data_IF_397730560118
#
_entry.id   IF_397730560118
#
_cell.length_a   1.000
_cell.length_b   1.000
_cell.length_c   1.000
_cell.angle_alpha   90.00
_cell.angle_beta   90.00
_cell.angle_gamma   90.00
#
_symmetry.space_group_name_H-M   'P 1'
#
loop_
_entity.id
_entity.type
_entity.pdbx_description
1 polymer ?
#
# COMPACT_ATOMS: atom_id res chain seq x y z
N UNK A 1 -4.70 -30.25 9.69
CA UNK A 1 -4.12 -29.33 10.74
C UNK A 1 -2.80 -28.74 11.09
N UNK A 2 -1.70 -28.76 10.01
CA UNK A 2 -0.44 -28.34 11.26
C UNK A 2 -0.54 -27.11 11.78
N UNK A 3 -0.56 -27.28 13.38
CA UNK A 3 0.01 -26.20 14.34
C UNK A 3 0.58 -25.41 13.94
N UNK A 4 1.05 -23.78 14.63
CA UNK A 4 1.89 -23.00 13.66
C UNK A 4 3.60 -23.56 14.57
N UNK A 5 3.70 -24.85 15.36
CA UNK A 5 4.51 -25.68 15.43
C UNK A 5 5.64 -25.97 14.08
N UNK A 6 5.28 -26.19 12.83
CA UNK A 6 5.74 -26.53 11.70
C UNK A 6 6.19 -25.54 10.70
N UNK A 7 6.22 -24.43 11.10
CA UNK A 7 6.44 -23.27 10.11
C UNK A 7 7.79 -22.43 10.53
N UNK A 8 8.80 -22.62 9.84
CA UNK A 8 9.90 -21.47 9.79
C UNK A 8 9.43 -19.66 9.18
N UNK A 9 8.83 -19.18 10.16
CA UNK A 9 8.50 -17.75 9.94
C UNK A 9 9.63 -16.78 9.66
N UNK A 10 9.49 -16.14 8.23
CA UNK A 10 10.56 -15.30 8.25
C UNK A 10 9.98 -14.03 7.73
N UNK A 11 10.21 -13.14 8.71
CA UNK A 11 9.49 -11.49 8.78
C UNK A 11 10.90 -10.27 7.80
N UNK A 12 10.93 -10.09 6.98
CA UNK A 12 12.17 -9.20 6.77
C UNK A 12 11.74 -7.65 6.37
N UNK A 13 12.41 -6.79 6.57
CA UNK A 13 12.16 -5.46 6.06
C UNK A 13 12.38 -5.32 4.84
N UNK A 14 10.97 -4.69 4.10
CA UNK A 14 10.96 -4.31 3.17
C UNK A 14 11.98 -3.20 2.50
N UNK A 15 12.82 -3.59 1.28
CA UNK A 15 13.62 -2.06 0.62
C UNK A 15 12.93 -1.47 1.26
N UNK A 16 13.77 -0.14 1.52
CA UNK A 16 13.67 1.25 1.66
C UNK A 16 13.06 1.16 3.12
N UNK A 17 13.02 0.17 3.89
CA UNK A 17 12.87 0.36 5.39
C UNK A 17 13.85 -0.40 6.58
N UNK A 18 13.47 -0.36 7.70
CA UNK A 18 14.32 -0.90 8.91
C UNK A 18 15.71 -0.85 8.46
N UNK A 19 16.42 -1.84 8.67
CA UNK A 19 17.47 -2.29 8.46
C UNK A 19 17.73 -2.73 7.11
N UNK A 20 17.10 -3.05 6.37
CA UNK A 20 17.48 -3.70 4.79
C UNK A 20 18.24 -2.59 4.51
N UNK A 21 19.58 -2.97 3.76
CA UNK A 21 20.57 -2.32 2.86
C UNK A 21 20.43 -2.37 1.60
N UNK A 22 21.22 -1.84 0.57
CA UNK A 22 21.92 -2.17 -0.91
C UNK A 22 20.65 -1.16 -1.39
N UNK A 23 20.19 -0.52 -1.13
CA UNK A 23 19.27 0.79 -1.60
C UNK A 23 20.15 1.84 -0.94
N UNK A 24 19.74 2.83 -2.30
CA UNK A 24 20.40 4.40 -2.04
C UNK A 24 19.30 5.18 -1.31
N UNK A 25 20.45 5.30 0.43
CA UNK A 25 19.62 5.97 1.17
C UNK A 25 19.96 7.38 1.07
N UNK A 26 21.19 7.92 0.84
CA UNK A 26 21.89 9.03 0.77
C UNK A 26 22.26 9.73 -0.65
N UNK A 27 21.26 9.71 -1.24
CA UNK A 27 20.98 10.18 -3.04
C UNK A 27 20.97 11.46 -2.21
N UNK A 28 22.56 12.37 -3.38
CA UNK A 28 22.76 13.52 -3.19
C UNK A 28 21.20 14.57 -2.76
N UNK A 29 20.61 14.04 -4.69
CA UNK A 29 19.45 15.08 -4.84
C UNK A 29 18.17 13.98 -4.50
N UNK A 30 16.84 14.92 -4.28
CA UNK A 30 15.89 13.93 -4.75
C UNK A 30 15.99 12.77 -5.86
N UNK A 31 16.20 13.37 -7.18
CA UNK A 31 16.42 13.15 -8.60
C UNK A 31 16.96 12.30 -8.92
N UNK A 32 18.52 12.40 -8.25
CA UNK A 32 19.14 11.37 -8.34
C UNK A 32 18.86 9.35 -7.63
N UNK A 33 17.72 9.42 -7.12
CA UNK A 33 17.44 8.25 -6.60
C UNK A 33 17.54 7.41 -7.43
N UNK A 34 17.85 5.91 -7.66
CA UNK A 34 18.07 4.95 -8.59
C UNK A 34 16.14 4.22 -8.34
N UNK A 35 15.24 4.87 -9.42
CA UNK A 35 13.98 4.31 -8.93
C UNK A 35 13.43 2.69 -9.46
N UNK A 36 15.04 2.50 -10.43
CA UNK A 36 14.63 1.47 -11.17
C UNK A 36 15.36 -0.03 -10.10
N UNK A 37 15.62 0.21 -8.91
CA UNK A 37 15.58 -0.76 -7.45
C UNK A 37 14.27 -0.96 -7.09
N UNK A 38 13.42 0.36 -7.02
CA UNK A 38 12.04 0.19 -6.50
C UNK A 38 10.67 -0.47 -6.95
N UNK A 39 11.45 -1.18 -8.51
CA UNK A 39 10.15 -1.16 -9.64
C UNK A 39 9.69 -2.83 -8.59
N UNK A 40 8.71 -3.27 -8.70
CA UNK A 40 7.54 -4.71 -8.73
C UNK A 40 8.70 -5.26 -8.49
N UNK A 41 9.19 -5.36 -9.48
CA UNK A 41 10.08 -6.80 -9.84
C UNK A 41 11.24 -7.06 -9.43
N UNK A 42 11.89 -5.60 -8.98
CA UNK A 42 12.99 -5.49 -7.98
C UNK A 42 12.64 -5.83 -6.49
N UNK A 43 11.44 -5.64 -6.44
CA UNK A 43 11.14 -5.68 -4.97
C UNK A 43 10.69 -7.65 -4.81
N UNK A 44 9.85 -8.47 -5.78
CA UNK A 44 10.02 -9.94 -6.27
C UNK A 44 11.48 -10.40 -6.19
N UNK A 45 11.79 -9.59 -6.46
CA UNK A 45 14.00 -10.61 -6.83
C UNK A 45 14.38 -10.17 -5.46
N UNK A 46 13.97 -9.18 -4.54
CA UNK A 46 14.45 -9.23 -3.09
C UNK A 46 14.46 -10.65 -2.29
N UNK A 47 12.34 -10.98 -2.65
CA UNK A 47 12.20 -11.45 -1.67
C UNK A 47 12.82 -13.14 -2.36
N UNK A 48 12.72 -13.52 -3.66
CA UNK A 48 13.29 -14.43 -4.44
C UNK A 48 14.61 -14.90 -4.17
N UNK A 49 15.35 -13.75 -3.36
CA UNK A 49 17.15 -13.66 -3.30
C UNK A 49 17.23 -13.98 -1.49
N UNK A 50 16.15 -13.62 -0.68
CA UNK A 50 16.50 -14.24 0.89
C UNK A 50 15.75 -15.33 0.81
N UNK A 51 14.74 -15.70 -0.30
CA UNK A 51 14.49 -17.61 -0.32
C UNK A 51 16.19 -18.37 -0.39
N UNK A 52 16.29 -17.57 -1.44
CA UNK A 52 17.72 -19.04 -2.06
C UNK A 52 18.69 -18.84 -0.51
N UNK A 53 18.84 -16.83 0.08
CA UNK A 53 20.34 -16.71 0.87
C UNK A 53 19.63 -17.86 2.60
N UNK A 54 18.55 -18.00 2.38
CA UNK A 54 17.72 -18.81 3.51
C UNK A 54 18.04 -20.48 3.50
N UNK A 55 18.97 -20.89 2.17
CA UNK A 55 19.16 -21.81 1.71
C UNK A 55 17.85 -22.67 1.48
N UNK A 56 16.24 -22.08 1.16
CA UNK A 56 15.21 -22.97 0.73
C UNK A 56 15.21 -22.46 -0.99
N UNK A 57 14.22 -23.30 -1.14
CA UNK A 57 13.95 -23.25 -2.90
C UNK A 57 12.57 -23.23 -3.54
N UNK A 58 11.75 -23.46 -2.37
CA UNK A 58 10.16 -22.84 -2.24
C UNK A 58 9.72 -22.16 -1.06
N UNK A 59 8.98 -21.88 -0.89
CA UNK A 59 7.97 -21.28 0.17
C UNK A 59 6.31 -21.93 0.37
N UNK A 60 6.15 -22.15 1.34
CA UNK A 60 4.87 -22.70 1.14
C UNK A 60 3.81 -21.60 1.28
N UNK A 61 3.81 -20.56 1.84
CA UNK A 61 2.77 -19.41 2.33
C UNK A 61 3.73 -18.14 2.21
N UNK A 62 3.04 -17.13 1.05
CA UNK A 62 3.76 -16.16 1.16
C UNK A 62 2.81 -15.07 1.90
N UNK A 63 2.98 -13.99 2.87
CA UNK A 63 1.97 -13.37 3.15
C UNK A 63 2.36 -11.62 2.98
N UNK A 64 1.69 -11.06 2.36
CA UNK A 64 1.47 -9.41 2.51
C UNK A 64 0.81 -8.79 3.17
N UNK A 65 0.97 -7.75 3.60
CA UNK A 65 -0.17 -6.44 3.69
C UNK A 65 0.23 -4.85 3.45
N UNK A 66 -0.69 -4.21 2.95
CA UNK A 66 -0.57 -2.90 2.27
C UNK A 66 0.45 -3.67 1.08
N UNK A 67 1.35 -2.90 0.84
CA UNK A 67 2.14 -2.54 -0.01
C UNK A 67 2.87 -3.92 -0.02
N UNK A 68 3.17 -4.73 0.66
CA UNK A 68 3.59 -6.05 1.17
C UNK A 68 2.33 -6.89 0.26
N UNK A 69 1.29 -6.74 0.33
CA UNK A 69 -0.05 -7.54 -0.55
C UNK A 69 0.52 -7.37 -1.98
N UNK A 70 0.85 -6.18 -2.44
CA UNK A 70 0.95 -5.87 -4.02
C UNK A 70 2.57 -6.76 -4.15
N UNK A 71 3.16 -6.90 -3.22
CA UNK A 71 4.77 -7.79 -3.40
C UNK A 71 4.34 -9.04 -3.60
N UNK A 72 3.57 -9.41 -2.73
CA UNK A 72 2.80 -10.92 -2.38
C UNK A 72 2.77 -11.23 -3.65
N UNK A 73 1.66 -10.45 -3.86
CA UNK A 73 0.80 -10.99 -5.14
C UNK A 73 1.70 -11.14 -6.40
N UNK A 74 2.18 -10.09 -6.81
CA UNK A 74 3.72 -10.34 -7.83
C UNK A 74 4.53 -11.35 -7.93
N UNK A 75 5.11 -11.76 -6.50
CA UNK A 75 5.65 -12.99 -6.29
C UNK A 75 4.80 -14.11 -6.51
N UNK A 76 3.35 -14.58 -6.09
CA UNK A 76 2.46 -15.33 -6.58
C UNK A 76 2.48 -15.80 -8.28
N UNK A 77 2.78 -14.46 -8.73
CA UNK A 77 2.23 -14.70 -10.70
C UNK A 77 3.63 -14.89 -10.95
N UNK A 78 5.14 -14.20 -10.49
CA UNK A 78 5.93 -14.74 -11.21
C UNK A 78 6.73 -15.24 -10.70
N UNK A 79 6.67 -15.97 -9.79
CA UNK A 79 7.15 -17.27 -9.22
C UNK A 79 6.01 -18.58 -8.58
N UNK A 80 5.18 -18.89 -9.83
CA UNK A 80 4.16 -19.67 -8.64
C UNK A 80 4.81 -21.35 -8.71
N UNK A 81 6.03 -21.24 -9.30
CA UNK A 81 6.95 -22.58 -9.02
C UNK A 81 7.65 -22.79 -7.55
N UNK A 82 7.56 -21.40 -7.15
CA UNK A 82 8.72 -20.87 -5.88
C UNK A 82 7.73 -21.09 -4.42
N UNK A 83 6.26 -19.95 -4.73
CA UNK A 83 5.64 -19.45 -3.84
C UNK A 83 4.31 -20.87 -4.20
N UNK A 84 4.04 -21.91 -2.78
CA UNK A 84 2.96 -22.57 -3.38
C UNK A 84 1.70 -22.09 -2.75
N UNK A 85 1.59 -21.10 -1.77
CA UNK A 85 -0.05 -20.85 -1.33
C UNK A 85 0.29 -19.01 -1.56
N UNK A 86 -0.28 -17.86 -1.44
CA UNK A 86 -0.28 -16.56 -1.12
C UNK A 86 -1.48 -16.15 -0.14
N UNK A 87 -1.57 -15.06 1.00
CA UNK A 87 -2.52 -14.64 1.93
C UNK A 87 -1.97 -13.18 1.17
N UNK A 88 -2.98 -12.43 0.90
CA UNK A 88 -3.36 -11.05 1.07
C UNK A 88 -4.14 -10.16 1.77
N UNK A 89 -3.23 -9.33 2.54
CA UNK A 89 -3.83 -8.99 3.69
C UNK A 89 -4.17 -6.60 3.25
N UNK A 90 -5.82 -6.43 3.71
CA UNK A 90 -6.11 -4.96 3.10
C UNK A 90 -5.69 -4.83 1.62
N UNK A 91 -5.13 -5.48 0.63
CA UNK A 91 -5.17 -4.60 -0.40
C UNK A 91 -5.34 -6.23 -1.15
N UNK A 92 -6.79 -5.72 -1.79
CA UNK A 92 -6.68 -6.89 -3.21
C UNK A 92 -5.99 -6.75 -4.34
N UNK A 93 -5.73 -8.04 -5.21
CA UNK A 93 -5.36 -7.68 -6.38
C UNK A 93 -5.67 -8.29 -7.56
N UNK A 94 -5.91 -6.56 -8.45
CA UNK A 94 -6.92 -5.76 -9.11
C UNK A 94 -6.63 -6.41 -10.15
N UNK A 95 -5.57 -7.30 -10.85
CA UNK A 95 -4.97 -8.03 -11.80
C UNK A 95 -3.64 -7.55 -12.60
N UNK A 96 -2.90 -8.27 -13.15
CA UNK A 96 -1.82 -7.66 -13.97
C UNK A 96 -2.11 -6.65 -14.78
N UNK A 97 -1.71 -5.50 -14.55
CA UNK A 97 -1.69 -4.41 -16.19
C UNK A 97 -1.79 -4.60 -17.10
N UNK A 98 -2.62 -4.45 -18.29
CA UNK A 98 -2.65 -4.98 -19.42
C UNK A 98 -1.62 -3.96 -20.46
N UNK A 99 -0.79 -4.04 -21.26
CA UNK A 99 0.13 -3.52 -22.03
C UNK A 99 -0.80 -2.47 -22.94
N UNK A 100 -0.11 -1.23 -22.97
CA UNK A 100 -0.59 0.15 -23.20
C UNK A 100 -0.49 0.18 -24.67
N UNK A 101 -1.45 -0.46 -25.51
CA UNK A 101 -1.10 -0.49 -27.07
C UNK A 101 -1.62 1.02 -27.18
N UNK A 102 -0.22 1.82 -28.31
CA UNK A 102 -0.47 3.54 -28.33
C UNK A 102 -2.32 3.08 -29.57
N UNK A 103 -2.93 3.96 -29.76
CA UNK A 103 -4.33 3.96 -30.25
C UNK A 103 -3.33 4.73 -31.63
N UNK A 104 -3.91 3.30 -32.91
CA UNK A 104 -3.88 4.17 -34.29
C UNK A 104 -4.28 5.27 -34.42
N UNK A 105 -4.06 6.53 -34.67
CA UNK A 105 -4.21 8.06 -34.54
C UNK A 105 -5.72 7.87 -34.64
N UNK A 106 -6.41 7.98 -33.64
CA UNK A 106 -7.74 8.09 -33.32
C UNK A 106 -8.04 9.65 -33.12
N UNK A 107 -8.72 11.01 -33.01
CA UNK A 107 -9.72 11.98 -33.64
C UNK A 107 -9.55 12.24 -31.44
N UNK A 108 -8.97 13.69 -31.50
CA UNK A 108 -8.92 14.12 -30.34
C UNK A 108 -10.11 14.02 -28.81
N UNK A 109 -10.80 13.20 -29.16
CA UNK A 109 -12.08 13.01 -28.63
C UNK A 109 -12.34 11.75 -27.25
N UNK A 110 -11.24 11.12 -26.90
CA UNK A 110 -11.56 10.23 -26.13
C UNK A 110 -10.65 10.75 -24.61
N UNK A 111 -10.57 11.63 -24.57
CA UNK A 111 -9.67 11.97 -23.41
C UNK A 111 -10.56 13.03 -22.11
N UNK A 112 -11.71 11.91 -21.87
CA UNK A 112 -12.83 12.47 -20.74
C UNK A 112 -12.11 11.39 -19.90
N UNK A 113 -11.85 11.31 -19.16
CA UNK A 113 -10.93 10.68 -17.92
C UNK A 113 -9.84 12.41 -17.49
N UNK A 114 -10.49 13.08 -17.12
CA UNK A 114 -10.35 14.24 -16.49
C UNK A 114 -8.82 13.97 -15.53
N UNK A 115 -7.66 14.36 -15.68
CA UNK A 115 -6.80 14.58 -15.27
C UNK A 115 -7.09 14.65 -13.46
N UNK A 116 -7.27 13.32 -12.53
CA UNK A 116 -7.86 13.90 -11.29
C UNK A 116 -6.68 14.46 -9.91
N UNK A 117 -5.73 14.87 -10.68
CA UNK A 117 -4.67 16.10 -10.18
C UNK A 117 -5.05 17.07 -10.43
N UNK A 118 -5.91 17.73 -11.10
CA UNK A 118 -6.76 18.95 -11.95
C UNK A 118 -7.77 18.95 -11.07
N UNK A 119 -8.41 18.03 -11.19
CA UNK A 119 -9.73 18.04 -10.75
C UNK A 119 -10.13 17.94 -8.71
N UNK A 120 -9.35 17.28 -8.02
CA UNK A 120 -8.88 17.43 -6.45
C UNK A 120 -8.37 18.42 -6.70
N UNK A 121 -7.55 19.14 -7.02
CA UNK A 121 -6.90 20.30 -6.97
C UNK A 121 -7.82 22.05 -7.29
N UNK A 122 -8.91 21.60 -7.79
CA UNK A 122 -10.06 22.36 -8.24
C UNK A 122 -11.20 22.28 -7.03
N UNK A 123 -10.90 21.46 -6.37
CA UNK A 123 -11.49 21.31 -4.79
C UNK A 123 -10.63 21.38 -3.51
N UNK A 124 -9.57 22.04 -4.39
CA UNK A 124 -9.00 22.44 -2.92
C UNK A 124 -8.18 20.76 -2.41
N UNK A 125 -7.95 20.20 -3.08
CA UNK A 125 -7.58 18.95 -2.35
C UNK A 125 -6.31 18.24 -3.34
N UNK A 126 -5.46 17.20 -2.66
CA UNK A 126 -4.84 16.05 -3.47
C UNK A 126 -4.51 15.18 -3.12
N UNK A 127 -3.96 14.36 -4.16
CA UNK A 127 -3.58 12.87 -3.57
C UNK A 127 -2.56 12.44 -2.96
N UNK A 128 -2.67 11.42 -1.92
CA UNK A 128 -1.30 11.40 -1.01
C UNK A 128 0.12 10.59 -1.72
N UNK A 129 -0.54 9.29 -2.36
CA UNK A 129 0.73 9.14 -3.56
C UNK A 129 1.19 10.05 -4.08
N UNK A 130 0.52 11.12 -4.93
CA UNK A 130 1.11 12.32 -5.33
C UNK A 130 2.12 13.29 -4.44
N UNK A 131 1.65 13.17 -3.47
CA UNK A 131 2.26 14.30 -1.85
C UNK A 131 3.41 13.39 -1.80
N UNK A 132 3.20 12.11 -2.20
CA UNK A 132 4.29 11.03 -1.17
C UNK A 132 5.59 10.95 -2.46
N UNK A 133 5.16 11.33 -3.60
CA UNK A 133 5.48 11.52 -4.77
C UNK A 133 7.08 12.98 -5.29
N UNK A 134 6.66 13.62 -3.91
CA UNK A 134 7.38 14.78 -4.08
C UNK A 134 8.70 15.34 -3.33
N UNK A 135 9.40 15.91 -3.22
CA UNK A 135 11.03 16.20 -2.46
C UNK A 135 10.86 16.45 -1.42
N UNK A 136 9.29 17.32 -0.98
CA UNK A 136 9.59 17.85 0.57
C UNK A 136 9.14 16.43 1.02
N UNK A 137 7.96 15.63 0.85
CA UNK A 137 7.16 14.49 1.79
C UNK A 137 7.93 13.86 2.64
N UNK A 138 9.28 13.23 2.42
CA UNK A 138 10.43 12.72 3.50
C UNK A 138 10.59 13.78 4.31
N UNK A 139 11.20 14.38 4.09
CA UNK A 139 11.76 15.89 4.72
C UNK A 139 10.84 16.06 5.88
N UNK A 140 9.37 16.62 5.48
CA UNK A 140 8.16 16.73 6.23
C UNK A 140 7.62 15.88 7.15
N UNK A 141 7.60 14.66 6.77
CA UNK A 141 7.50 13.13 7.68
C UNK A 141 8.55 12.85 8.49
N UNK A 142 9.82 13.01 8.47
CA UNK A 142 10.61 13.10 9.48
C UNK A 142 10.54 13.78 10.54
N UNK A 143 10.77 15.21 10.18
CA UNK A 143 10.59 16.33 11.43
C UNK A 143 9.33 17.10 11.12
N UNK A 144 8.13 16.37 11.80
CA UNK A 144 6.84 17.14 11.87
C UNK A 144 6.90 17.74 13.21
N UNK A 145 5.96 18.98 13.08
CA UNK A 145 6.15 19.93 14.07
C UNK A 145 5.31 19.73 15.47
N UNK A 146 4.34 18.38 15.43
CA UNK A 146 3.94 18.13 16.54
C UNK A 146 4.80 16.99 16.74
N UNK A 147 6.09 16.56 16.45
CA UNK A 147 6.85 15.18 17.08
C UNK A 147 6.63 14.13 16.20
N UNK A 148 7.79 13.20 16.12
CA UNK A 148 7.63 11.86 14.89
C UNK A 148 6.14 11.22 15.88
N UNK A 149 6.19 10.75 17.23
CA UNK A 149 5.63 9.81 18.16
C UNK A 149 4.38 10.28 17.81
N UNK A 150 3.81 11.74 17.43
CA UNK A 150 2.44 12.01 17.84
C UNK A 150 2.00 12.29 16.36
N UNK A 151 2.92 12.21 15.42
CA UNK A 151 2.36 11.88 14.38
C UNK A 151 2.05 10.68 13.42
N UNK A 152 3.01 9.59 14.36
CA UNK A 152 2.75 8.17 13.97
C UNK A 152 2.05 7.76 14.88
N UNK A 153 1.55 8.04 16.24
CA UNK A 153 0.16 7.40 16.41
C UNK A 153 -1.67 8.09 16.07
N UNK A 154 -0.95 9.46 15.61
CA UNK A 154 -2.54 9.64 14.53
C UNK A 154 -2.55 8.85 13.47
N UNK A 155 -1.59 8.90 12.47
CA UNK A 155 -1.56 8.47 11.55
C UNK A 155 -2.14 7.00 11.84
N UNK A 156 -1.25 6.38 12.88
CA UNK A 156 -1.73 4.64 13.25
C UNK A 156 -3.63 4.96 13.21
N UNK A 157 -3.76 5.82 14.39
CA UNK A 157 -5.22 5.71 14.93
C UNK A 157 -5.94 6.10 13.81
N UNK A 158 -6.02 6.85 12.83
CA UNK A 158 -6.99 7.83 11.61
C UNK A 158 -6.88 6.23 10.90
N UNK A 159 -6.17 5.35 10.67
CA UNK A 159 -6.19 4.27 9.57
C UNK A 159 -6.85 3.17 9.98
N UNK A 160 -6.77 2.95 11.73
CA UNK A 160 -7.32 1.66 12.55
C UNK A 160 -9.04 1.96 12.30
N UNK A 161 -9.53 0.83 12.76
CA UNK A 161 -10.93 0.49 13.07
C UNK A 161 -11.13 1.53 14.82
N UNK A 162 -10.34 2.08 15.12
CA UNK A 162 -10.68 2.50 16.57
C UNK A 162 -10.95 3.84 16.35
N UNK A 163 -10.89 4.29 15.08
CA UNK A 163 -11.30 6.06 14.61
C UNK A 163 -12.91 5.85 14.26
N UNK A 164 -13.85 6.80 14.24
CA UNK A 164 -15.10 6.09 13.97
C UNK A 164 -15.05 7.03 12.45
N UNK A 165 -14.87 7.56 11.86
CA UNK A 165 -14.15 8.16 10.30
C UNK A 165 -13.71 7.32 9.34
N UNK A 166 -13.52 5.81 9.73
CA UNK A 166 -13.19 5.56 9.07
C UNK A 166 -14.27 3.76 9.08
N UNK A 167 -14.81 4.47 8.07
CA UNK A 167 -16.41 3.33 7.77
C UNK A 167 -16.50 3.17 6.33
N UNK A 168 -15.79 2.75 5.59
CA UNK A 168 -15.91 2.38 4.31
C UNK A 168 -17.17 1.41 3.72
N UNK A 169 -17.22 0.77 4.71
CA UNK A 169 -18.19 -0.30 4.93
C UNK A 169 -19.92 0.10 4.62
N UNK A 170 -19.47 1.34 5.41
CA UNK A 170 -20.96 2.10 5.08
C UNK A 170 -20.70 3.11 4.22
N UNK A 171 -20.26 3.67 3.40
CA UNK A 171 -19.55 4.68 2.38
C UNK A 171 -20.11 4.09 1.00
N UNK A 172 -19.73 2.93 1.07
CA UNK A 172 -19.36 1.78 -0.14
C UNK A 172 -18.16 2.46 -1.15
N UNK A 173 -17.76 1.69 -1.92
CA UNK A 173 -16.79 1.80 -2.60
C UNK A 173 -16.71 2.96 -3.44
N UNK A 174 -15.59 3.82 -3.81
CA UNK A 174 -15.67 4.89 -5.34
C UNK A 174 -16.04 3.93 -6.20
N UNK A 175 -16.99 4.83 -6.80
CA UNK A 175 -17.34 4.20 -8.08
C UNK A 175 -16.48 4.34 -9.08
N UNK A 176 -15.89 5.32 -9.57
CA UNK A 176 -14.67 5.38 -10.20
C UNK A 176 -13.61 6.41 -9.96
N UNK A 177 -12.47 6.85 -10.33
CA UNK A 177 -11.77 7.63 -10.25
C UNK A 177 -11.58 9.01 -10.72
N UNK A 178 -12.61 9.68 -10.17
CA UNK A 178 -13.01 11.20 -10.86
C UNK A 178 -12.76 11.68 -8.96
N UNK A 179 -12.49 13.27 -9.31
CA UNK A 179 -11.91 14.26 -8.24
C UNK A 179 -13.27 14.47 -7.17
N UNK A 180 -14.19 14.48 -7.61
CA UNK A 180 -15.58 14.01 -6.41
C UNK A 180 -15.86 12.80 -5.48
N UNK A 181 -15.58 11.59 -6.33
CA UNK A 181 -15.77 10.40 -5.63
C UNK A 181 -14.27 10.25 -5.07
N UNK A 182 -13.37 10.42 -5.45
CA UNK A 182 -11.67 10.36 -4.54
C UNK A 182 -11.98 11.74 -3.30
N UNK A 183 -12.58 12.17 -3.25
CA UNK A 183 -13.03 13.52 -2.19
C UNK A 183 -14.01 12.99 -0.91
N UNK A 184 -14.57 11.79 -1.24
CA UNK A 184 -15.39 11.10 -0.32
C UNK A 184 -14.42 10.42 0.60
N UNK A 185 -13.23 10.34 0.39
CA UNK A 185 -12.32 9.47 0.94
C UNK A 185 -11.94 10.05 2.58
N UNK A 186 -11.14 9.37 3.53
CA UNK A 186 -10.62 10.04 4.60
C UNK A 186 -9.05 10.90 3.59
N UNK A 187 -9.31 12.66 4.83
CA UNK A 187 -8.30 13.44 4.60
C UNK A 187 -6.80 13.10 4.30
N UNK A 188 -6.56 11.86 5.24
CA UNK A 188 -4.98 10.84 5.11
C UNK A 188 -4.77 10.30 3.46
N UNK A 189 -5.76 10.42 2.86
CA UNK A 189 -5.92 9.49 1.72
C UNK A 189 -5.80 11.02 0.74
N UNK A 190 -6.74 11.65 0.66
CA UNK A 190 -6.76 12.91 -0.12
C UNK A 190 -7.00 13.82 0.88
N UNK A 191 -6.02 14.98 0.60
CA UNK A 191 -5.68 15.75 1.47
C UNK A 191 -5.14 17.44 1.20
N UNK A 192 -5.60 18.11 2.01
CA UNK A 192 -5.64 20.03 1.73
C UNK A 192 -4.70 19.57 0.59
N UNK A 193 -4.62 20.57 -0.09
CA UNK A 193 -3.33 21.15 -1.10
C UNK A 193 -2.28 21.34 -0.16
N UNK A 194 -2.67 22.48 0.54
CA UNK A 194 -1.91 23.99 1.39
C UNK A 194 -1.37 22.96 2.44
N UNK A 195 -1.54 21.37 2.88
CA UNK A 195 -0.94 20.78 4.85
C UNK A 195 -0.28 19.96 3.78
N UNK A 196 0.85 19.26 4.45
CA UNK A 196 2.17 18.30 4.83
C UNK A 196 0.85 17.26 5.46
N UNK A 197 1.34 15.70 5.00
CA UNK A 197 0.72 14.58 5.65
C UNK A 197 0.73 14.61 7.14
N UNK A 198 1.90 15.10 7.68
CA UNK A 198 1.96 15.38 9.28
C UNK A 198 0.80 16.72 9.83
N UNK A 199 0.18 17.56 8.99
CA UNK A 199 -0.01 18.52 9.23
C UNK A 199 -1.62 17.94 9.08
N UNK A 200 -2.21 17.38 8.06
CA UNK A 200 -3.25 17.05 7.96
C UNK A 200 -3.79 15.78 8.68
N UNK A 201 -2.67 14.91 9.05
CA UNK A 201 -2.76 14.08 10.66
C UNK A 201 -2.72 14.81 11.81
N UNK A 202 -2.60 15.87 12.13
CA UNK A 202 -2.41 16.96 13.12
C UNK A 202 -3.97 17.82 13.17
N UNK A 203 -4.72 18.19 12.26
CA UNK A 203 -5.67 18.64 11.95
C UNK A 203 -6.48 17.53 12.00
N UNK A 204 -6.92 16.35 11.31
CA UNK A 204 -7.64 15.36 11.82
C UNK A 204 -7.38 15.08 13.34
N UNK A 205 -6.98 14.39 14.04
CA UNK A 205 -6.51 14.29 15.51
C UNK A 205 -7.40 15.54 16.03
N UNK A 206 -7.31 16.82 15.84
CA UNK A 206 -8.00 17.25 16.58
C UNK A 206 -9.52 17.32 17.00
N UNK A 207 -9.92 16.27 15.82
CA UNK A 207 -11.35 16.32 16.00
C UNK A 207 -11.58 14.77 16.39
N UNK A 208 -10.21 14.29 16.34
CA UNK A 208 -10.47 12.63 16.82
C UNK A 208 -11.17 12.42 17.92
N UNK A 209 -12.20 11.48 18.33
CA UNK A 209 -12.48 11.32 19.91
C UNK A 209 -11.62 10.99 20.65
N UNK A 210 -11.24 10.99 22.06
CA UNK A 210 -10.23 10.28 22.95
C UNK A 210 -10.29 9.22 23.34
N UNK A 211 -11.46 8.78 23.40
CA UNK A 211 -11.67 7.29 23.61
C UNK A 211 -11.26 6.34 22.97
N UNK A 212 -11.47 6.43 21.23
CA UNK A 212 -11.12 6.21 19.69
C UNK A 212 -9.19 6.03 19.91
N UNK A 213 -8.90 7.01 20.46
CA UNK A 213 -7.10 7.42 20.45
C UNK A 213 -6.61 6.33 21.38
N UNK A 214 -7.81 6.32 23.24
CA UNK A 214 -7.04 4.98 24.18
C UNK A 214 -7.17 3.50 23.73
N UNK A 215 -8.55 3.67 22.89
CA UNK A 215 -8.06 2.32 22.20
C UNK A 215 -7.41 1.43 21.49
N UNK A 216 -6.86 2.51 20.63
CA UNK A 216 -5.75 2.35 19.61
C UNK A 216 -4.24 2.49 20.51
N UNK A 217 -3.96 2.92 21.75
CA UNK A 217 -3.25 2.10 22.67
C UNK A 217 -3.36 0.59 22.87
N UNK A 218 -4.63 0.12 23.07
CA UNK A 218 -4.46 -1.26 23.87
C UNK A 218 -3.89 -2.03 22.47
N UNK A 219 -4.21 -1.70 21.15
CA UNK A 219 -3.65 -2.28 20.55
C UNK A 219 -2.08 -2.49 19.66
N UNK A 220 -1.82 -1.29 19.61
CA UNK A 220 -0.30 -0.45 19.45
C UNK A 220 -0.11 0.26 20.52
N UNK A 221 0.61 -0.31 21.60
CA UNK A 221 1.35 0.79 23.21
C UNK A 221 1.81 1.41 22.91
N UNK A 222 2.26 2.33 23.58
CA UNK A 222 3.50 3.16 23.13
C UNK A 222 4.82 2.75 23.16
N UNK A 223 4.92 2.09 23.70
CA UNK A 223 6.52 1.07 23.77
C UNK A 223 6.31 0.36 22.56
N UNK A 224 5.14 -0.28 21.45
CA UNK A 224 5.68 -0.57 20.08
C UNK A 224 5.70 0.33 19.55
N UNK A 225 5.04 1.38 19.23
CA UNK A 225 4.87 2.29 18.77
C UNK A 225 6.44 2.90 18.77
N UNK A 226 6.92 3.26 19.91
CA UNK A 226 8.46 3.66 20.16
C UNK A 226 9.49 2.69 19.11
N UNK A 227 9.14 1.74 18.60
CA UNK A 227 9.92 1.09 17.69
C UNK A 227 9.50 1.97 16.26
N UNK A 228 8.71 1.99 15.97
CA UNK A 228 8.32 2.56 14.55
C UNK A 228 9.16 3.87 14.61
N UNK A 229 8.78 4.95 15.58
CA UNK A 229 9.58 6.06 15.65
C UNK A 229 10.79 5.84 15.55
N UNK A 230 11.57 4.84 16.01
CA UNK A 230 12.94 4.77 16.30
C UNK A 230 13.84 4.59 14.90
N UNK A 231 12.83 3.46 14.21
CA UNK A 231 13.11 3.07 12.70
C UNK A 231 12.82 3.98 11.76
N UNK A 232 12.22 4.98 11.99
CA UNK A 232 11.61 6.00 10.69
C UNK A 232 12.32 6.95 11.27
N UNK A 233 12.83 7.65 12.36
CA UNK A 233 13.58 8.47 12.82
C UNK A 233 15.51 8.16 12.37
N UNK A 234 15.35 6.69 11.91
CA UNK A 234 17.01 6.59 11.93
C UNK A 234 16.86 6.45 10.61
N UNK A 235 16.14 5.62 9.50
CA UNK A 235 15.94 5.61 8.39
C UNK A 235 15.37 6.44 6.83
N UNK A 236 14.48 7.64 7.57
CA UNK A 236 14.16 8.75 6.66
C UNK A 236 12.66 7.60 6.10
N UNK A 237 11.77 8.15 5.72
CA UNK A 237 10.62 8.12 4.69
C UNK A 237 10.54 7.97 3.39
N UNK A 238 12.06 7.94 2.84
CA UNK A 238 12.40 8.30 1.61
C UNK A 238 12.33 7.44 1.05
N UNK A 239 12.99 5.87 1.41
CA UNK A 239 13.17 4.55 1.26
C UNK A 239 11.75 3.79 0.76
N UNK A 240 10.50 3.99 1.44
CA UNK A 240 9.68 3.65 1.65
C UNK A 240 8.83 4.48 1.02
N UNK A 241 8.98 5.77 0.73
CA UNK A 241 8.01 6.63 -0.70
C UNK A 241 8.56 6.56 -1.78
N UNK A 242 9.66 6.12 -2.08
CA UNK A 242 9.91 5.61 -3.65
C UNK A 242 9.14 4.96 -4.68
N UNK A 243 8.61 3.64 -3.69
CA UNK A 243 7.89 2.72 -3.98
C UNK A 243 6.40 3.80 -4.74
N UNK A 244 5.87 4.50 -4.21
CA UNK A 244 4.87 5.70 -4.72
C UNK A 244 5.62 6.17 -5.61
N UNK A 245 6.78 6.81 -5.79
CA UNK A 245 7.52 7.31 -6.65
C UNK A 245 7.48 6.38 -8.54
N UNK A 246 7.37 5.42 -8.18
CA UNK A 246 7.75 4.20 -8.68
C UNK A 246 6.35 4.39 -9.82
N UNK A 247 5.55 4.56 -8.67
CA UNK A 247 3.61 3.90 -9.73
C UNK A 247 3.24 5.63 -10.04
N UNK A 248 3.62 6.88 -10.05
CA UNK A 248 2.86 7.47 -10.16
C UNK A 248 3.98 8.38 -11.15
N UNK A 249 5.03 8.30 -11.41
CA UNK A 249 5.71 8.43 -12.74
C UNK A 249 4.80 8.21 -13.84
N UNK A 250 4.76 9.29 -14.43
CA UNK A 250 4.37 9.63 -16.27
C UNK A 250 5.10 9.08 -16.86
N UNK A 251 4.39 8.39 -18.00
CA UNK A 251 4.43 7.20 -18.99
C UNK A 251 4.81 5.77 -17.84
N UNK A 252 4.61 5.60 -17.44
CA UNK A 252 4.87 4.03 -16.86
C UNK A 252 6.13 3.27 -16.96
N UNK A 253 7.46 3.90 -17.20
CA UNK A 253 8.61 4.04 -17.60
C UNK A 253 9.47 2.92 -16.32
N UNK A 254 8.40 2.93 -14.99
CA UNK A 254 8.75 2.32 -14.06
C UNK A 254 7.73 0.74 -13.78
N UNK A 255 7.11 0.68 -14.38
CA UNK A 255 6.07 -0.20 -14.23
C UNK A 255 5.84 -0.87 -15.58
N UNK A 256 6.46 -0.85 -16.66
CA UNK A 256 5.99 -1.24 -17.90
C UNK A 256 6.83 -3.00 -17.93
N UNK A 257 7.71 -3.23 -17.16
CA UNK A 257 7.89 -4.43 -17.31
C UNK A 257 7.04 -5.42 -16.74
N UNK A 258 5.66 -4.96 -16.06
CA UNK A 258 5.03 -5.94 -15.33
C UNK A 258 4.03 -6.43 -16.67
N UNK A 259 4.47 -5.36 -17.80
CA UNK A 259 3.44 -6.12 -19.24
C UNK A 259 3.99 -7.55 -20.11
N UNK A 260 4.93 -7.81 -19.33
CA UNK A 260 5.69 -9.26 -19.42
C UNK A 260 4.50 -10.60 -19.21
N UNK A 261 3.74 -10.29 -18.18
CA UNK A 261 3.08 -10.83 -17.41
C UNK A 261 1.50 -10.44 -17.65
N UNK A 262 1.35 -9.75 -18.96
CA UNK A 262 -0.49 -9.23 -19.26
C UNK A 262 -0.92 -10.93 -19.36
N UNK A 263 -2.05 -10.80 -18.98
CA UNK A 263 -3.39 -11.91 -19.20
C UNK A 263 -3.04 -12.96 -17.94
N UNK A 264 -1.64 -12.32 -17.22
CA UNK A 264 -1.16 -13.85 -16.06
C UNK A 264 -2.53 -13.41 -15.04
N UNK A 265 -2.70 -14.03 -13.98
CA UNK A 265 -3.10 -14.18 -12.89
C UNK A 265 -2.50 -15.00 -11.85
N UNK A 266 -2.94 -15.16 -10.87
CA UNK A 266 -2.61 -15.75 -9.21
C UNK A 266 -3.11 -17.09 -9.77
N UNK A 267 -2.53 -18.25 -9.98
CA UNK A 267 -2.90 -19.80 -10.08
C UNK A 267 -2.58 -20.53 -8.67
N UNK A 268 -1.81 -19.88 -7.93
CA UNK A 268 -1.58 -20.46 -6.62
C UNK A 268 -3.02 -20.34 -5.69
N UNK A 269 -3.52 -21.63 -4.91
CA UNK A 269 -3.98 -21.55 -3.38
C UNK A 269 -3.63 -19.75 -2.49
N UNK A 270 -5.10 -19.15 -2.90
CA UNK A 270 -4.93 -17.67 -2.53
C UNK A 270 -5.73 -17.35 -1.48
N UNK A 271 -6.06 -16.66 -0.55
CA UNK A 271 -6.45 -16.01 0.57
C UNK A 271 -6.36 -15.05 0.46
N UNK A 272 -7.51 -14.18 1.08
CA UNK A 272 -7.56 -12.39 1.22
C UNK A 272 -8.20 -12.09 2.73
N UNK A 273 -7.80 -11.31 3.32
CA UNK A 273 -8.44 -10.90 4.41
C UNK A 273 -8.23 -9.27 4.39
N UNK A 274 -9.31 -8.52 5.14
CA UNK A 274 -9.59 -7.37 5.29
C UNK A 274 -10.39 -6.79 6.74
N UNK A 275 -9.76 -6.04 7.52
CA UNK A 275 -10.71 -5.23 8.29
C UNK A 275 -12.51 -4.73 7.57
N UNK A 276 -13.33 -4.40 8.63
CA UNK A 276 -14.21 -4.18 7.78
C UNK A 276 -13.94 -2.45 7.73
N UNK A 277 -13.39 -1.43 8.48
CA UNK A 277 -13.01 -0.23 8.25
C UNK A 277 -12.03 -0.19 7.67
N UNK A 278 -10.99 -1.11 7.23
CA UNK A 278 -10.14 -0.50 5.83
C UNK A 278 -10.58 -0.30 4.77
N UNK A 279 -9.75 0.89 4.44
CA UNK A 279 -10.33 1.36 2.84
C UNK A 279 -9.46 0.33 1.89
N UNK A 280 -8.44 -0.06 2.05
CA UNK A 280 -7.66 -1.39 1.06
C UNK A 280 -8.76 -1.67 0.11
N UNK A 281 -9.71 -2.56 0.59
CA UNK A 281 -10.82 -3.38 -0.57
C UNK A 281 -11.54 -2.24 -1.35
N UNK A 282 -11.79 -0.64 -0.83
CA UNK A 282 -12.29 0.00 -1.13
C UNK A 282 -11.67 1.59 -2.51
N UNK A 283 -10.73 1.70 -2.45
CA UNK A 283 -9.47 2.41 -3.18
C UNK A 283 -9.81 2.06 -4.55
N UNK A 284 -9.84 0.54 -4.99
CA UNK A 284 -9.78 0.41 -6.53
C UNK A 284 -10.89 -0.16 -6.57
N UNK A 285 -11.97 0.42 -7.52
CA UNK A 285 -13.13 0.05 -7.78
C UNK A 285 -12.64 -1.73 -8.87
N UNK A 286 -13.49 -2.10 -8.26
CA UNK A 286 -13.63 -3.85 -8.88
C UNK A 286 -12.26 -4.41 -8.74
N UNK A 287 -11.29 -4.35 -7.89
CA UNK A 287 -10.56 -5.08 -7.80
C UNK A 287 -10.50 -6.52 -6.95
N UNK A 288 -11.35 -6.66 -5.97
CA UNK A 288 -11.91 -7.68 -5.30
C UNK A 288 -12.52 -8.55 -6.00
N UNK A 289 -13.71 -7.65 -6.80
CA UNK A 289 -14.61 -8.56 -7.57
C UNK A 289 -13.88 -9.09 -8.67
N UNK A 290 -12.57 -8.68 -9.56
CA UNK A 290 -11.56 -9.56 -9.97
C UNK A 290 -11.19 -10.91 -9.24
N UNK A 291 -10.68 -10.81 -7.94
CA UNK A 291 -10.15 -11.78 -7.39
C UNK A 291 -11.81 -12.99 -7.48
N UNK A 292 -12.99 -12.80 -7.35
CA UNK A 292 -14.05 -12.85 -7.14
C UNK A 292 -14.31 -14.04 -8.35
N UNK A 293 -14.09 -13.51 -9.26
CA UNK A 293 -15.03 -14.07 -10.32
C UNK A 293 -13.28 -14.47 -11.81
N UNK A 294 -12.41 -14.74 -10.53
CA UNK A 294 -11.30 -15.10 -11.69
C UNK A 294 -10.25 -14.47 -12.47
N UNK A 295 -10.97 -13.61 -12.80
CA UNK A 295 -9.90 -12.42 -13.68
C UNK A 295 -8.65 -12.04 -12.67
N UNK A 296 -8.28 -12.18 -11.73
CA UNK A 296 -7.22 -11.19 -11.37
C UNK A 296 -6.73 -13.06 -10.31
N UNK A 297 -7.49 -13.69 -9.97
CA UNK A 297 -6.78 -15.16 -9.29
C UNK A 297 -7.81 -16.16 -9.49
N UNK A 298 -7.35 -17.04 -10.28
CA UNK A 298 -7.48 -18.68 -10.99
C UNK A 298 -7.76 -19.55 -9.77
N UNK A 299 -7.36 -19.45 -8.52
CA UNK A 299 -7.53 -20.36 -7.28
C UNK A 299 -7.65 -19.68 -5.86
N UNK A 300 -8.37 -19.00 -5.89
CA UNK A 300 -9.17 -18.14 -4.57
C UNK A 300 -9.88 -19.53 -3.12
N UNK A 301 -8.88 -19.36 -2.37
CA UNK A 301 -9.77 -20.11 -1.68
C UNK A 301 -10.18 -19.85 -0.66
N UNK A 302 -10.73 -18.11 -0.12
CA UNK A 302 -11.17 -17.98 0.71
C UNK A 302 -10.63 -16.42 1.03
N UNK A 303 -12.12 -15.39 1.53
CA UNK A 303 -12.31 -13.91 1.46
C UNK A 303 -12.99 -13.80 2.54
N UNK A 304 -12.56 -12.73 3.54
CA UNK A 304 -12.62 -12.77 4.83
C UNK A 304 -12.77 -11.08 4.69
N UNK A 305 -14.09 -10.05 4.90
CA UNK A 305 -13.94 -8.43 4.92
C UNK A 305 -14.75 -8.69 6.52
N UNK A 306 -14.35 -8.21 7.73
CA UNK A 306 -15.08 -7.59 8.88
C UNK A 306 -15.07 -9.06 9.48
N UNK A 307 -15.34 -8.87 10.60
CA UNK A 307 -15.24 -9.55 11.72
C UNK A 307 -16.18 -10.82 12.23
N UNK A 308 -15.18 -11.99 12.71
CA UNK A 308 -15.68 -13.02 13.68
C UNK A 308 -15.71 -11.58 14.90
N UNK A 309 -16.63 -12.17 15.80
CA UNK A 309 -16.97 -11.23 16.77
C UNK A 309 -15.69 -11.13 17.67
N UNK A 310 -14.66 -11.08 18.01
CA UNK A 310 -13.27 -11.43 19.07
C UNK A 310 -12.16 -11.25 18.80
N UNK A 311 -11.74 -10.68 17.37
CA UNK A 311 -10.51 -10.59 16.67
C UNK A 311 -10.45 -8.98 16.42
N UNK A 312 -9.95 -7.86 17.29
CA UNK A 312 -9.41 -6.79 16.54
C UNK A 312 -8.29 -6.75 14.76
N UNK A 313 -8.69 -6.75 14.23
CA UNK A 313 -8.02 -6.98 12.69
C UNK A 313 -7.43 -5.11 12.17
N UNK A 314 -6.05 -4.99 12.33
CA UNK A 314 -5.45 -3.71 12.51
C UNK A 314 -5.15 -4.09 11.00
#
# INVERSE_FOLDING_TARGET
MKTGADYHIVAPDGRGFGRTTGWERDAPNFTDSNLTTFTGLSLVRDVVSLVHALGYTTVECVVGHDAGAVTAAFCAVARPDMFRSVVLLSHPFPGVPSPVIPPEKKKEDDSKEGDIQTDLKNLGLKHYKWYYSTENASPEMENPAQGLHDFLRGYFHLKSGCWEGNNPSKMGPISSWTGEQLARMPGYYIMPVGLSMPETVEEMMRQADAQGVARSKEWLSDEELSVYVGEFARTGFQGALNWYRVRTTPGRQYTWDWEVFAGRRIEIPCAFCSGESDWGVYQEPGALENMRNGTSCGDLREIIVGSQPDEIWV
#
